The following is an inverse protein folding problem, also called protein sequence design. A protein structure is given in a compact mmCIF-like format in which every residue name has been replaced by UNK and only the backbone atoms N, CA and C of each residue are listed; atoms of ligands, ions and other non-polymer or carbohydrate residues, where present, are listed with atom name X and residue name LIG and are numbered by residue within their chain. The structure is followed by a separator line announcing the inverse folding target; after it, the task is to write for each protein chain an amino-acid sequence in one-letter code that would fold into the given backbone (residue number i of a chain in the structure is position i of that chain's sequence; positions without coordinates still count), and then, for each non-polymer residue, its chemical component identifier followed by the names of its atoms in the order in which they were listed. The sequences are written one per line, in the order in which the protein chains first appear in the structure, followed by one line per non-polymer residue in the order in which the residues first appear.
data_IF_656097603902
#
_entry.id   IF_656097603902
#
_cell.length_a   1.000
_cell.length_b   1.000
_cell.length_c   1.000
_cell.angle_alpha   90.00
_cell.angle_beta   90.00
_cell.angle_gamma   90.00
#
_symmetry.space_group_name_H-M   'P 1'
#
loop_
_entity.id
_entity.type
_entity.pdbx_description
1 polymer ?
#
# COMPACT_ATOMS: atom_id res chain seq x y z
N UNK A 1 -7.47 19.52 -14.91
CA UNK A 1 -6.57 19.71 -16.06
C UNK A 1 -5.01 19.06 -15.52
N UNK A 2 -4.63 17.34 -16.02
CA UNK A 2 -3.68 17.04 -15.37
C UNK A 2 -2.63 17.69 -16.34
N UNK A 3 -1.57 18.19 -15.36
CA UNK A 3 -0.28 18.58 -16.18
C UNK A 3 0.71 17.55 -16.18
N UNK A 4 1.70 17.37 -17.12
CA UNK A 4 2.68 16.87 -17.26
C UNK A 4 3.65 16.51 -16.22
N UNK A 5 3.99 17.53 -15.22
CA UNK A 5 4.36 17.33 -13.69
C UNK A 5 4.11 16.43 -12.95
N UNK A 6 2.65 16.57 -12.85
CA UNK A 6 1.76 15.80 -12.26
C UNK A 6 1.75 14.28 -12.27
N UNK A 7 1.84 13.78 -13.48
CA UNK A 7 1.93 12.94 -14.19
C UNK A 7 3.36 12.15 -13.65
N UNK A 8 4.42 12.80 -13.86
CA UNK A 8 5.75 12.62 -13.74
C UNK A 8 5.85 12.01 -11.91
N UNK A 9 5.71 13.04 -10.93
CA UNK A 9 5.58 12.92 -9.87
C UNK A 9 4.47 11.48 -9.72
N UNK A 10 3.59 11.29 -10.17
CA UNK A 10 2.65 10.32 -9.75
C UNK A 10 3.46 8.97 -10.16
N UNK A 11 4.17 9.18 -11.43
CA UNK A 11 4.71 8.09 -11.88
C UNK A 11 6.05 7.42 -11.21
N UNK A 12 6.51 8.63 -10.67
CA UNK A 12 8.35 8.37 -9.97
C UNK A 12 7.74 7.59 -8.70
N UNK A 13 6.51 7.96 -7.97
CA UNK A 13 6.01 7.64 -7.07
C UNK A 13 5.17 6.43 -6.69
N UNK A 14 5.09 5.57 -7.95
CA UNK A 14 4.57 4.72 -8.12
C UNK A 14 5.63 3.67 -8.52
N UNK A 15 6.91 4.11 -9.25
CA UNK A 15 8.21 2.76 -8.98
C UNK A 15 8.61 2.99 -7.89
N UNK A 16 8.90 4.19 -7.20
CA UNK A 16 9.50 3.70 -5.71
C UNK A 16 8.52 3.09 -4.37
N UNK A 17 7.32 3.14 -4.47
CA UNK A 17 5.82 2.40 -4.32
C UNK A 17 6.15 1.30 -4.15
N UNK A 18 6.10 0.66 -5.14
CA UNK A 18 5.96 -0.68 -6.02
C UNK A 18 7.08 -1.32 -5.44
N UNK A 19 8.72 -1.11 -5.49
CA UNK A 19 10.02 -0.99 -5.00
C UNK A 19 9.74 -1.35 -3.43
N UNK A 20 9.45 -0.21 -2.42
CA UNK A 20 9.32 -0.64 -1.25
C UNK A 20 8.24 -1.20 -0.71
N UNK A 21 7.04 -0.95 -1.40
CA UNK A 21 5.80 -2.40 -1.22
C UNK A 21 6.26 -3.67 -1.12
N UNK A 22 7.41 -3.92 -2.41
CA UNK A 22 7.94 -5.31 -2.56
C UNK A 22 8.78 -5.74 -0.74
N UNK A 23 9.42 -5.02 -0.39
CA UNK A 23 10.29 -4.93 0.83
C UNK A 23 9.49 -5.58 1.98
N UNK A 24 8.37 -4.37 2.30
CA UNK A 24 7.12 -4.40 3.02
C UNK A 24 6.24 -5.96 2.98
N UNK A 25 6.07 -6.27 2.11
CA UNK A 25 5.91 -7.34 1.89
C UNK A 25 6.31 -8.59 2.32
N UNK A 26 7.18 -8.52 2.14
CA UNK A 26 8.61 -9.30 2.40
C UNK A 26 8.54 -9.60 3.44
N UNK A 27 8.78 -8.74 4.38
CA UNK A 27 8.75 -8.90 5.39
C UNK A 27 7.39 -9.21 6.19
N UNK A 28 6.72 -8.35 6.21
CA UNK A 28 5.10 -8.83 6.44
C UNK A 28 4.93 -10.36 6.53
N UNK A 29 5.30 -11.14 4.92
CA UNK A 29 4.86 -12.16 5.10
C UNK A 29 5.71 -13.36 6.19
N UNK A 30 6.73 -12.65 6.85
CA UNK A 30 7.93 -13.52 7.71
C UNK A 30 7.26 -13.11 8.79
N UNK A 31 6.68 -12.17 9.64
CA UNK A 31 6.02 -11.98 10.49
C UNK A 31 4.42 -12.54 10.75
N UNK A 32 3.51 -13.01 9.48
CA UNK A 32 2.16 -12.69 9.77
C UNK A 32 1.85 -13.60 8.30
N UNK A 33 1.39 -14.61 8.56
CA UNK A 33 1.20 -15.70 7.18
C UNK A 33 -0.36 -14.55 6.57
N UNK A 34 -0.40 -14.71 5.20
CA UNK A 34 -1.77 -14.36 4.27
C UNK A 34 -2.75 -15.76 4.29
N UNK A 35 -3.50 -15.81 4.55
CA UNK A 35 -4.73 -16.94 4.54
C UNK A 35 -5.52 -17.19 3.40
N UNK A 36 -5.74 -15.47 2.69
CA UNK A 36 -6.65 -15.68 2.07
C UNK A 36 -6.55 -15.75 0.23
N UNK A 37 -5.25 -16.43 0.39
CA UNK A 37 -4.92 -17.03 -1.08
C UNK A 37 -4.31 -15.71 -2.27
N UNK A 38 -4.09 -16.16 -3.37
CA UNK A 38 -3.37 -15.49 -4.35
C UNK A 38 -3.59 -13.92 -4.33
N UNK A 39 -5.09 -14.05 -4.59
CA UNK A 39 -5.90 -12.75 -4.67
C UNK A 39 -5.76 -11.37 -3.26
N UNK A 40 -5.49 -12.25 -2.22
CA UNK A 40 -5.38 -11.68 -0.59
C UNK A 40 -4.15 -10.98 -0.99
N UNK A 41 -2.88 -11.89 -1.64
CA UNK A 41 -1.27 -11.65 -1.80
C UNK A 41 -1.49 -10.63 -2.50
N UNK A 42 -1.60 -10.41 -3.74
CA UNK A 42 -1.78 -9.12 -4.82
C UNK A 42 -2.74 -8.15 -3.92
N UNK A 43 -3.64 -7.69 -3.43
CA UNK A 43 -4.07 -6.84 -2.79
C UNK A 43 -3.31 -6.13 -1.58
N UNK A 44 -3.32 -7.14 -1.05
CA UNK A 44 -1.48 -6.55 0.33
C UNK A 44 -0.58 -6.20 -0.28
N UNK A 45 0.09 -6.80 -1.40
CA UNK A 45 1.45 -5.94 -2.12
C UNK A 45 0.89 -4.22 -2.38
N UNK A 46 -0.22 -4.50 -3.39
CA UNK A 46 -0.99 -3.31 -3.75
C UNK A 46 -0.73 -1.80 -2.75
N UNK A 47 -1.32 -2.85 -1.50
CA UNK A 47 -1.54 -1.70 -0.76
C UNK A 47 -0.13 -1.06 0.42
N UNK A 48 0.11 -2.06 0.75
CA UNK A 48 1.56 -2.14 0.78
C UNK A 48 2.52 -0.74 0.06
N UNK A 49 2.36 -1.32 -1.42
CA UNK A 49 2.91 -0.33 -2.39
C UNK A 49 2.46 1.19 -2.09
N UNK A 50 1.31 1.24 -2.40
CA UNK A 50 0.94 2.74 -2.45
C UNK A 50 0.82 3.66 -1.20
N UNK A 51 0.97 2.74 0.53
CA UNK A 51 1.07 3.61 1.72
C UNK A 51 2.67 3.80 1.77
N UNK A 52 3.34 2.67 1.41
CA UNK A 52 4.67 3.20 1.34
C UNK A 52 5.26 4.06 0.28
N UNK A 53 4.71 4.14 -0.69
CA UNK A 53 5.15 5.27 -1.98
C UNK A 53 4.35 6.61 -1.34
N UNK A 54 3.64 6.88 -0.31
CA UNK A 54 3.22 7.98 -0.19
C UNK A 54 3.71 8.69 0.25
N UNK A 55 5.11 8.69 1.29
CA UNK A 55 5.93 9.30 1.78
C UNK A 55 6.89 10.24 0.47
N UNK A 56 7.43 9.27 -0.14
CA UNK A 56 8.30 9.55 -1.48
C UNK A 56 7.51 10.64 -2.53
N UNK A 57 6.03 10.07 -2.65
CA UNK A 57 5.01 11.16 -3.50
C UNK A 57 5.22 12.34 -2.96
N UNK A 58 5.12 12.27 -1.74
CA UNK A 58 4.78 14.29 -1.10
C UNK A 58 6.17 14.53 -1.34
N UNK A 59 7.31 14.10 -1.15
CA UNK A 59 8.64 14.96 -1.54
C UNK A 59 9.15 15.14 -2.91
N UNK A 60 8.70 14.17 -3.56
CA UNK A 60 8.61 14.63 -5.00
C UNK A 60 7.81 15.42 -5.55
N UNK A 61 6.57 15.54 -4.71
CA UNK A 61 5.90 16.70 -5.06
C UNK A 61 5.87 18.01 -4.87
N UNK A 62 6.53 18.43 -3.41
CA UNK A 62 6.99 19.31 -2.87
C UNK A 62 8.69 19.88 -4.14
N UNK A 63 9.61 18.52 -4.00
CA UNK A 63 10.56 19.09 -4.90
C UNK A 63 10.42 19.53 -6.59
N UNK A 64 9.50 18.80 -7.26
CA UNK A 64 8.32 19.07 -8.20
C UNK A 64 7.77 20.93 -8.50
N UNK A 65 7.69 21.46 -6.97
CA UNK A 65 6.65 22.68 -7.25
C UNK A 65 5.56 23.01 -7.14
N UNK A 66 4.78 21.47 -6.95
CA UNK A 66 3.60 21.45 -6.88
C UNK A 66 3.09 22.46 -6.02
N UNK A 67 2.00 22.96 -5.88
CA UNK A 67 1.13 23.88 -4.83
C UNK A 67 0.15 22.56 -4.11
N UNK A 68 0.38 23.00 -2.67
CA UNK A 68 -0.18 22.42 -1.44
C UNK A 68 -1.52 21.77 -1.82
N UNK A 69 -2.43 21.76 -2.62
CA UNK A 69 -3.64 21.21 -2.87
C UNK A 69 -3.56 20.11 -3.77
N UNK A 70 -2.72 20.61 -4.42
CA UNK A 70 -2.26 18.49 -5.23
C UNK A 70 -1.44 18.07 -4.53
N UNK A 71 -0.40 18.43 -3.57
CA UNK A 71 0.49 17.48 -2.57
C UNK A 71 -0.88 17.02 -1.99
N UNK A 72 -1.23 17.51 -0.91
CA UNK A 72 -2.78 17.22 -0.53
C UNK A 72 -3.68 15.98 -1.50
N UNK A 73 -4.12 16.54 -2.46
CA UNK A 73 -4.51 15.51 -3.35
C UNK A 73 -4.04 14.18 -3.42
N UNK A 74 -2.83 14.77 -3.88
CA UNK A 74 -2.20 13.38 -3.91
C UNK A 74 -1.97 12.43 -2.94
N UNK A 75 -1.40 12.85 -1.82
CA UNK A 75 -1.40 12.21 -0.20
C UNK A 75 -2.67 11.42 -0.15
N UNK A 76 -3.88 11.95 -0.20
CA UNK A 76 -5.52 11.49 0.04
C UNK A 76 -6.04 10.47 -0.80
N UNK A 77 -5.10 10.80 -1.98
CA UNK A 77 -5.73 9.91 -3.34
C UNK A 77 -4.97 8.46 -3.05
N UNK A 78 -3.58 8.49 -2.30
CA UNK A 78 -2.55 7.38 -2.07
C UNK A 78 -3.37 6.76 -0.43
N UNK A 79 -3.64 7.40 0.05
CA UNK A 79 -4.51 6.99 1.52
C UNK A 79 -5.79 6.52 1.42
N UNK A 80 -6.28 6.85 0.33
CA UNK A 80 -8.11 6.28 -0.45
C UNK A 80 -7.56 5.01 -0.59
N UNK A 81 -6.82 4.81 -1.86
CA UNK A 81 -6.86 4.13 -2.43
C UNK A 81 -6.26 2.55 -1.78
N UNK A 82 -4.84 3.05 -0.82
CA UNK A 82 -4.79 1.78 -0.27
C UNK A 82 -6.09 1.37 0.80
N UNK A 83 -6.38 2.22 1.44
CA UNK A 83 -7.80 1.78 2.28
C UNK A 83 -8.10 1.08 1.58
N UNK A 84 -8.47 0.82 -0.21
CA UNK A 84 -9.80 0.21 -0.26
C UNK A 84 -8.68 -0.76 -1.15
N UNK A 85 -7.54 -1.01 -1.01
CA UNK A 85 -6.82 -2.20 -1.37
C UNK A 85 -7.13 -2.98 -0.60
N UNK A 86 -6.93 -2.34 0.90
CA UNK A 86 -7.44 -3.12 2.14
C UNK A 86 -8.73 -3.21 2.48
N UNK A 87 -9.60 -3.45 2.01
CA UNK A 87 -10.77 -2.97 2.40
C UNK A 87 -11.11 -4.87 1.53
N UNK A 88 -10.43 -5.04 0.10
CA UNK A 88 -10.93 -5.82 -0.44
C UNK A 88 -9.83 -7.18 -0.15
N UNK A 89 -8.60 -6.83 0.51
CA UNK A 89 -7.59 -7.42 0.96
C UNK A 89 -8.49 -8.38 2.11
N UNK A 90 -9.12 -7.39 2.75
CA UNK A 90 -9.50 -8.17 4.17
C UNK A 90 -11.11 -8.96 3.66
N UNK A 91 -11.60 -8.74 2.83
CA UNK A 91 -12.64 -9.22 1.72
C UNK A 91 -12.36 -10.80 1.73
N UNK A 92 -11.30 -11.16 1.03
CA UNK A 92 -10.35 -12.69 0.62
C UNK A 92 -10.28 -13.20 1.81
N UNK A 93 -9.21 -12.20 2.85
CA UNK A 93 -9.20 -12.96 4.30
C UNK A 93 -9.96 -13.68 4.81
N UNK A 94 -10.88 -13.05 5.52
CA UNK A 94 -12.18 -13.11 6.04
C UNK A 94 -12.54 -14.48 5.47
N UNK A 95 -12.62 -14.92 4.37
CA UNK A 95 -13.03 -15.97 3.42
C UNK A 95 -12.61 -17.71 4.04
N UNK A 96 -11.35 -17.42 4.63
CA UNK A 96 -10.80 -18.35 5.54
C UNK A 96 -11.20 -19.49 6.21
N UNK A 97 -11.87 -18.02 7.12
CA UNK A 97 -12.73 -19.00 8.12
C UNK A 97 -11.67 -18.22 9.76
N UNK A 98 -11.84 -18.09 10.73
CA UNK A 98 -10.84 -17.57 11.66
C UNK A 98 -9.66 -18.42 11.77
N UNK A 99 -8.51 -18.35 11.98
CA UNK A 99 -7.45 -19.27 12.29
C UNK A 99 -7.03 -19.36 14.00
N UNK A 100 -7.37 -20.62 14.39
CA UNK A 100 -7.63 -20.60 15.97
C UNK A 100 -5.38 -20.76 16.30
N UNK A 101 -5.20 -19.45 16.86
CA UNK A 101 -4.12 -19.61 17.10
C UNK A 101 -4.03 -20.49 18.26
N UNK A 102 -3.92 -21.55 17.88
CA UNK A 102 -3.35 -22.33 19.35
C UNK A 102 -2.41 -21.82 20.15
N UNK A 103 -2.84 -21.31 21.43
CA UNK A 103 -2.27 -20.66 22.32
C UNK A 103 -1.51 -21.92 22.66
N UNK A 104 -0.18 -22.24 22.49
CA UNK A 104 0.67 -22.99 23.06
C UNK A 104 1.38 -22.54 24.58
N UNK A 105 0.26 -22.67 25.24
CA UNK A 105 1.07 -22.56 27.04
C UNK A 105 2.44 -23.34 26.86
N UNK A 106 3.44 -22.95 26.97
CA UNK A 106 4.56 -23.49 27.29
C UNK A 106 4.58 -23.52 29.01
N UNK A 107 4.61 -24.04 29.33
CA UNK A 107 4.78 -24.34 30.99
C UNK A 107 6.17 -24.53 31.54
#
# INVERSE_FOLDING_TARGET
MMTEEWMQVLAAGLVVGLALGFFMQRESRRRKKIYGGFPAEIFHYLASSTISGLIPVIFIALLAGLNFWRIVGSGLSFSITTFLLLLIYGFFENRVGPVVEEIVLTD
#
